data_IF_086909026326
#
_entry.id   IF_086909026326
#
_cell.length_a   1.000
_cell.length_b   1.000
_cell.length_c   1.000
_cell.angle_alpha   90.00
_cell.angle_beta   90.00
_cell.angle_gamma   90.00
#
_symmetry.space_group_name_H-M   'P 1'
#
loop_
_entity.id
_entity.type
_entity.pdbx_description
1 polymer ?
#
# COMPACT_ATOMS: atom_id res chain seq x y z
N UNK A 1 23.40 -18.89 3.48
CA UNK A 1 21.73 -19.36 3.48
C UNK A 1 21.39 -18.49 2.84
N UNK A 2 20.48 -19.58 1.80
CA UNK A 2 19.41 -18.52 0.53
C UNK A 2 18.07 -18.94 1.17
N UNK A 3 17.62 -17.52 1.16
CA UNK A 3 16.10 -17.76 2.14
C UNK A 3 15.22 -16.89 0.97
N UNK A 4 13.86 -17.69 0.30
CA UNK A 4 13.05 -17.17 -0.71
C UNK A 4 11.75 -17.14 0.14
N UNK A 5 10.76 -16.05 0.56
CA UNK A 5 9.27 -16.06 0.95
C UNK A 5 8.88 -15.47 -0.32
N UNK A 6 7.63 -16.62 -0.22
CA UNK A 6 6.46 -15.45 -1.65
C UNK A 6 5.30 -15.67 -0.45
N UNK A 7 4.91 -14.64 -0.18
CA UNK A 7 3.34 -14.36 0.33
C UNK A 7 2.61 -14.33 -1.34
N UNK A 8 1.87 -14.84 -1.63
CA UNK A 8 0.78 -14.99 -1.91
C UNK A 8 -0.30 -14.46 -1.00
N UNK A 9 -1.10 -12.81 -0.92
CA UNK A 9 -2.32 -12.96 -0.41
C UNK A 9 -3.39 -13.05 -0.89
N UNK A 10 -4.15 -14.01 -0.62
CA UNK A 10 -5.42 -14.09 -1.63
C UNK A 10 -6.34 -12.94 -1.66
N UNK A 11 -7.07 -12.90 -3.00
CA UNK A 11 -8.32 -11.83 -2.88
C UNK A 11 -9.45 -11.91 -2.24
N UNK A 12 -9.20 -10.20 -1.19
CA UNK A 12 -10.45 -10.30 -0.67
C UNK A 12 -11.09 -9.73 -1.78
N UNK A 13 -12.29 -10.85 -2.83
CA UNK A 13 -13.15 -10.53 -2.98
C UNK A 13 -14.58 -10.45 -2.35
N UNK A 14 -14.68 -8.76 -2.40
CA UNK A 14 -15.75 -8.07 -1.70
C UNK A 14 -16.99 -8.98 -2.57
N UNK A 15 -18.23 -10.22 -1.91
CA UNK A 15 -18.93 -10.65 -2.49
C UNK A 15 -19.48 -9.95 -3.69
N UNK A 16 -20.67 -10.40 -4.24
CA UNK A 16 -21.16 -10.38 -5.32
C UNK A 16 -22.20 -9.66 -4.87
N UNK A 17 -22.48 -9.81 -3.89
CA UNK A 17 -23.79 -8.97 -2.84
C UNK A 17 -23.40 -7.28 -3.04
N UNK A 18 -24.12 -6.24 -3.00
CA UNK A 18 -24.34 -4.77 -2.90
C UNK A 18 -24.25 -5.22 -1.22
N UNK A 19 -22.90 -4.25 -0.49
CA UNK A 19 -22.86 -3.91 0.94
C UNK A 19 -23.81 -2.97 1.26
N UNK A 20 -24.58 -2.93 1.92
CA UNK A 20 -25.20 -1.71 2.64
C UNK A 20 -24.02 -0.83 3.37
N UNK A 21 -24.59 0.27 3.16
CA UNK A 21 -23.53 1.34 3.63
C UNK A 21 -24.75 2.58 4.45
N UNK A 22 -23.96 2.68 5.45
CA UNK A 22 -25.06 4.11 6.41
C UNK A 22 -23.99 4.72 6.60
N UNK A 23 -23.97 6.06 6.32
CA UNK A 23 -23.39 7.48 6.91
C UNK A 23 -24.22 8.07 8.29
N UNK A 24 -23.77 7.81 9.35
CA UNK A 24 -24.56 9.02 10.16
C UNK A 24 -23.56 10.46 10.31
N UNK A 25 -23.99 11.41 10.92
CA UNK A 25 -23.27 12.29 11.61
C UNK A 25 -23.29 12.30 12.99
N UNK A 26 -22.41 13.21 13.59
CA UNK A 26 -22.18 13.49 14.39
C UNK A 26 -22.71 13.41 15.75
N UNK A 27 -24.13 13.34 15.32
CA UNK A 27 -25.36 13.21 16.45
C UNK A 27 -26.10 11.67 16.17
N UNK A 28 -25.16 11.20 15.82
CA UNK A 28 -25.55 9.59 14.78
C UNK A 28 -26.97 9.24 14.28
N UNK A 29 -27.90 10.61 13.66
CA UNK A 29 -28.87 10.37 12.82
C UNK A 29 -28.24 9.94 11.27
N UNK A 30 -28.56 9.09 10.91
CA UNK A 30 -28.62 8.67 9.46
C UNK A 30 -28.64 9.55 8.74
N UNK A 31 -27.74 9.86 7.97
CA UNK A 31 -27.48 11.02 7.00
C UNK A 31 -27.96 10.70 5.64
N UNK A 32 -27.28 9.30 4.82
CA UNK A 32 -27.31 8.46 3.63
C UNK A 32 -27.41 7.03 4.03
N UNK A 33 -28.26 6.16 3.47
CA UNK A 33 -27.81 4.91 3.19
C UNK A 33 -27.91 4.59 1.76
N UNK A 34 -27.46 3.25 1.63
CA UNK A 34 -27.59 2.19 0.72
C UNK A 34 -27.25 1.42 -0.03
N UNK A 35 -27.20 0.48 -1.07
CA UNK A 35 -26.39 -0.46 -1.54
C UNK A 35 -24.84 0.20 -2.01
N UNK A 36 -23.88 -0.36 -1.96
CA UNK A 36 -22.47 -0.46 -2.35
C UNK A 36 -22.05 -1.04 -3.37
N UNK A 37 -21.83 -1.02 -4.69
CA UNK A 37 -21.11 -2.23 -5.56
C UNK A 37 -19.63 -1.96 -5.75
N UNK A 38 -19.10 -3.06 -5.07
CA UNK A 38 -17.66 -3.05 -5.16
C UNK A 38 -17.67 -4.63 -5.69
N UNK A 39 -18.07 -5.30 -7.04
CA UNK A 39 -17.81 -6.71 -7.03
C UNK A 39 -16.62 -6.57 -7.60
N UNK A 40 -15.39 -7.57 -6.77
CA UNK A 40 -13.81 -7.91 -7.64
C UNK A 40 -13.18 -6.78 -7.53
N UNK A 41 -13.17 -5.71 -6.19
CA UNK A 41 -12.61 -4.78 -5.74
C UNK A 41 -11.22 -5.78 -4.61
N UNK A 42 -9.61 -5.50 -4.92
CA UNK A 42 -8.94 -5.66 -4.45
C UNK A 42 -8.76 -5.14 -3.28
N UNK A 43 -7.93 -5.57 -1.87
CA UNK A 43 -7.42 -4.34 -0.71
C UNK A 43 -6.59 -3.37 -1.29
N UNK A 44 -6.85 -2.42 -0.55
CA UNK A 44 -6.21 -1.06 -1.28
C UNK A 44 -4.79 -1.36 -0.47
N UNK A 45 -4.00 -0.40 -1.16
CA UNK A 45 -2.51 -0.37 -0.53
C UNK A 45 -1.62 -1.05 0.12
N UNK A 46 -2.01 -2.65 -0.10
CA UNK A 46 -1.49 -3.93 0.23
C UNK A 46 -0.71 -4.77 -0.89
N UNK A 47 -0.09 -4.89 -1.19
CA UNK A 47 0.71 -5.44 -2.48
C UNK A 47 0.13 -7.31 -2.93
N UNK A 48 -0.97 -7.65 -3.13
CA UNK A 48 -1.23 -9.02 -3.48
C UNK A 48 -0.27 -9.89 -4.21
N UNK A 49 1.01 -9.86 -4.42
CA UNK A 49 1.97 -10.22 -4.73
C UNK A 49 3.35 -10.12 -4.31
N UNK A 50 3.92 -10.41 -3.04
CA UNK A 50 5.11 -9.58 -2.93
C UNK A 50 6.22 -11.18 -2.72
N UNK A 51 7.09 -10.76 -3.34
CA UNK A 51 8.48 -11.57 -3.17
C UNK A 51 10.06 -10.96 -2.75
N UNK A 52 10.26 -12.06 -2.00
CA UNK A 52 11.62 -11.24 -1.26
C UNK A 52 12.45 -12.60 -1.47
N UNK A 53 13.63 -12.11 -1.55
CA UNK A 53 14.70 -13.43 -1.75
C UNK A 53 16.11 -12.24 -1.17
N UNK A 54 16.94 -13.12 0.21
CA UNK A 54 17.66 -12.57 1.01
C UNK A 54 18.59 -13.39 0.62
N UNK A 55 20.06 -12.93 0.67
CA UNK A 55 21.18 -13.34 1.25
C UNK A 55 21.79 -12.91 2.30
N UNK A 56 22.63 -13.60 3.06
CA UNK A 56 23.36 -13.72 4.19
C UNK A 56 24.42 -14.28 4.38
N UNK A 57 25.26 -13.26 4.81
CA UNK A 57 26.88 -13.92 5.31
C UNK A 57 27.56 -14.12 5.92
N UNK A 58 28.32 -14.62 7.24
CA UNK A 58 28.97 -13.92 8.30
C UNK A 58 30.20 -14.84 8.23
N UNK A 59 31.20 -14.05 8.71
CA UNK A 59 32.71 -14.40 8.67
C UNK A 59 32.65 -14.73 10.16
N UNK A 60 34.07 -15.48 10.02
CA UNK A 60 34.40 -16.36 11.47
C UNK A 60 35.32 -14.91 12.19
N UNK A 61 35.04 -13.54 11.72
CA UNK A 61 35.72 -12.52 12.26
C UNK A 61 34.54 -11.79 12.51
N UNK A 62 33.31 -12.40 13.37
CA UNK A 62 32.48 -11.87 13.20
C UNK A 62 31.91 -10.56 12.71
N UNK A 63 32.14 -10.19 11.15
CA UNK A 63 31.64 -9.29 10.06
C UNK A 63 30.07 -10.33 10.15
N UNK A 64 29.01 -9.64 9.98
CA UNK A 64 28.24 -10.40 9.10
C UNK A 64 27.58 -9.09 7.60
N UNK A 65 26.95 -9.54 6.86
CA UNK A 65 26.47 -8.41 5.45
C UNK A 65 25.43 -9.57 5.09
N UNK A 66 24.27 -8.64 5.24
CA UNK A 66 23.12 -9.40 4.08
C UNK A 66 22.83 -8.39 3.38
N UNK A 67 21.85 -8.56 2.79
CA UNK A 67 21.14 -8.23 1.00
C UNK A 67 19.77 -8.67 0.89
N UNK A 68 18.14 -7.77 0.42
CA UNK A 68 17.72 -8.25 0.82
C UNK A 68 17.10 -7.56 -0.67
N UNK A 69 16.59 -8.32 -1.86
CA UNK A 69 15.66 -7.93 -2.62
C UNK A 69 13.67 -8.20 -2.26
N UNK A 70 13.41 -7.08 -2.83
CA UNK A 70 11.60 -7.34 -2.45
C UNK A 70 11.52 -6.84 -3.55
N UNK A 71 9.98 -7.18 -4.05
CA UNK A 71 9.28 -7.00 -5.65
C UNK A 71 7.97 -7.58 -4.52
N UNK A 72 7.10 -5.98 -5.37
CA UNK A 72 5.88 -6.10 -5.08
C UNK A 72 5.04 -5.77 -6.08
N UNK A 73 3.89 -6.32 -6.64
CA UNK A 73 3.09 -6.03 -7.45
C UNK A 73 1.64 -6.27 -7.40
N UNK A 74 0.73 -6.07 -8.20
CA UNK A 74 -0.93 -5.70 -8.00
C UNK A 74 -1.42 -5.53 -6.56
N UNK A 75 -0.85 -4.07 -6.64
CA UNK A 75 -1.25 -3.45 -5.56
C UNK A 75 -2.30 -2.22 -6.22
N UNK A 76 -2.97 -1.89 -5.36
CA UNK A 76 -4.17 -0.98 -5.72
C UNK A 76 -4.50 0.60 -4.68
N UNK A 77 -4.87 1.18 -5.48
CA UNK A 77 -5.77 2.74 -5.13
C UNK A 77 -6.87 2.48 -4.05
N UNK A 78 -6.71 3.30 -3.16
CA UNK A 78 -8.33 3.19 -2.27
C UNK A 78 -9.13 4.02 -2.91
N UNK A 79 -10.62 3.41 -2.66
CA UNK A 79 -11.66 3.56 -2.94
C UNK A 79 -12.28 4.28 -2.29
N UNK A 80 -13.10 5.78 -2.26
CA UNK A 80 -14.14 5.70 -1.65
C UNK A 80 -15.58 5.13 -2.05
N UNK A 81 -15.79 4.30 -0.99
CA UNK A 81 -17.43 4.10 -1.15
C UNK A 81 -19.02 4.55 -1.19
N UNK A 82 -18.89 5.89 -1.20
CA UNK A 82 -19.78 6.84 -1.12
C UNK A 82 -19.85 6.77 -3.02
N UNK A 83 -18.76 6.94 -3.88
CA UNK A 83 -19.18 7.14 -4.80
C UNK A 83 -19.44 5.99 -5.66
N UNK A 84 -19.77 5.01 -4.88
CA UNK A 84 -20.37 3.61 -5.41
C UNK A 84 -21.91 3.39 -5.08
N UNK A 85 -22.58 4.16 -4.54
CA UNK A 85 -23.98 3.77 -3.99
C UNK A 85 -24.91 3.28 -5.35
N UNK A 86 -25.94 3.31 -5.07
CA UNK A 86 -27.10 3.38 -5.57
C UNK A 86 -27.75 4.69 -6.91
N UNK A 87 -27.53 5.65 -5.51
CA UNK A 87 -28.22 7.01 -5.65
C UNK A 87 -27.23 7.98 -7.04
N UNK A 88 -25.98 7.27 -6.71
CA UNK A 88 -24.74 7.49 -8.21
C UNK A 88 -25.09 6.85 -9.31
N UNK A 89 -24.89 5.78 -9.46
CA UNK A 89 -24.72 4.99 -10.73
C UNK A 89 -26.39 4.99 -11.07
N UNK A 90 -27.27 5.34 -10.39
CA UNK A 90 -29.07 5.60 -11.22
C UNK A 90 -29.59 7.02 -11.40
N UNK A 91 -28.62 7.90 -10.90
CA UNK A 91 -28.54 9.00 -10.78
C UNK A 91 -28.48 10.02 -11.47
N UNK A 92 -28.55 9.54 -13.10
CA UNK A 92 -28.30 9.95 -14.69
C UNK A 92 -27.05 10.23 -14.69
N UNK A 93 -25.93 9.74 -14.14
CA UNK A 93 -24.32 9.76 -14.83
C UNK A 93 -24.59 9.12 -16.03
N UNK A 94 -23.40 9.63 -16.83
CA UNK A 94 -23.08 8.83 -18.46
C UNK A 94 -22.53 7.82 -18.35
N UNK A 95 -22.78 7.07 -18.89
CA UNK A 95 -22.00 5.55 -19.29
C UNK A 95 -20.84 5.81 -18.69
N UNK A 96 -20.08 6.52 -19.61
CA UNK A 96 -18.46 6.34 -19.47
C UNK A 96 -17.92 6.72 -18.00
N UNK A 97 -18.59 7.39 -17.20
CA UNK A 97 -18.36 7.77 -15.68
C UNK A 97 -18.56 6.47 -14.94
N UNK A 98 -19.56 5.80 -14.92
CA UNK A 98 -20.56 4.59 -14.22
C UNK A 98 -18.93 3.73 -14.32
N UNK A 99 -18.54 3.66 -16.27
CA UNK A 99 -17.12 2.48 -16.29
C UNK A 99 -16.01 2.69 -15.32
N UNK A 100 -16.01 4.37 -15.43
CA UNK A 100 -14.46 4.75 -14.99
C UNK A 100 -14.74 4.44 -13.13
N UNK A 101 -16.09 4.47 -12.88
CA UNK A 101 -16.33 4.13 -11.25
C UNK A 101 -16.12 2.56 -10.46
N UNK A 102 -16.59 2.00 -12.13
CA UNK A 102 -16.21 0.64 -11.30
C UNK A 102 -14.91 -0.07 -11.67
N UNK A 103 -13.73 0.94 -12.38
CA UNK A 103 -12.23 0.09 -12.32
C UNK A 103 -11.38 0.61 -10.74
N UNK A 104 -10.56 0.00 -10.46
CA UNK A 104 -9.63 0.18 -9.27
C UNK A 104 -8.87 0.43 -10.37
N UNK A 105 -7.84 1.62 -9.58
CA UNK A 105 -6.85 2.23 -10.25
C UNK A 105 -5.86 1.38 -9.72
N UNK A 106 -4.93 0.32 -10.91
CA UNK A 106 -3.58 -0.72 -10.20
C UNK A 106 -2.64 0.26 -10.17
N UNK A 107 -1.35 0.08 -9.37
CA UNK A 107 -0.30 0.90 -9.65
C UNK A 107 1.05 -0.18 -9.60
N UNK A 108 2.11 0.30 -10.40
CA UNK A 108 3.12 -0.11 -11.39
C UNK A 108 3.78 -1.11 -10.12
N UNK A 109 4.34 -2.51 -11.27
CA UNK A 109 5.24 -3.15 -9.99
C UNK A 109 6.16 -1.93 -9.67
N UNK A 110 6.83 -2.47 -8.52
CA UNK A 110 7.97 -1.83 -7.50
C UNK A 110 9.07 -2.51 -7.30
N UNK A 111 10.01 -2.52 -6.68
CA UNK A 111 11.07 -3.30 -6.03
C UNK A 111 12.32 -2.44 -5.20
N UNK A 112 12.56 -2.84 -4.31
CA UNK A 112 13.55 -2.25 -3.55
C UNK A 112 14.84 -3.41 -3.28
N UNK A 113 15.58 -2.22 -3.02
CA UNK A 113 17.43 -3.75 -2.51
C UNK A 113 17.11 -2.82 -1.00
N UNK A 114 18.11 -3.79 0.04
CA UNK A 114 17.92 -3.23 1.47
C UNK A 114 19.58 -4.16 1.40
N UNK A 115 20.34 -3.78 2.09
CA UNK A 115 21.29 -4.05 2.80
C UNK A 115 21.58 -3.98 4.49
N UNK A 116 22.03 -4.67 4.82
CA UNK A 116 23.31 -4.39 5.86
C UNK A 116 24.49 -4.98 6.42
N UNK A 117 25.36 -4.38 6.87
CA UNK A 117 26.66 -4.68 7.79
C UNK A 117 27.35 -4.28 8.88
N UNK A 118 27.76 -5.26 9.59
CA UNK A 118 27.88 -4.67 10.91
C UNK A 118 29.20 -6.09 11.53
N UNK A 119 29.38 -5.15 12.48
CA UNK A 119 30.85 -6.11 13.28
C UNK A 119 30.77 -6.63 14.31
N UNK A 120 30.66 -7.40 15.15
CA UNK A 120 31.24 -7.38 16.56
C UNK A 120 32.49 -7.68 16.77
N UNK A 121 32.99 -7.18 18.22
CA UNK A 121 34.56 -7.15 18.81
C UNK A 121 34.27 -7.53 19.71
N UNK A 122 34.61 -8.98 20.39
CA UNK A 122 34.86 -9.12 21.65
C UNK A 122 36.61 -8.74 22.43
N UNK A 123 36.37 -7.96 23.20
CA UNK A 123 37.43 -7.88 24.17
C UNK A 123 37.61 -8.50 25.84
N UNK A 124 38.70 -9.33 25.50
CA UNK A 124 38.80 -9.99 26.93
C UNK A 124 37.89 -10.89 26.93
N UNK A 125 36.88 -11.56 26.41
CA UNK A 125 36.23 -12.26 26.53
C UNK A 125 34.89 -11.68 27.03
N UNK A 126 35.19 -10.43 28.08
CA UNK A 126 33.99 -9.58 29.08
C UNK A 126 33.34 -8.90 28.46
N UNK A 127 34.08 -8.29 27.11
CA UNK A 127 33.34 -7.25 27.07
C UNK A 127 32.81 -6.91 25.23
N UNK A 128 31.87 -6.55 24.26
CA UNK A 128 31.70 -6.69 23.42
C UNK A 128 31.17 -5.15 22.83
N UNK A 129 31.87 -4.87 21.75
CA UNK A 129 31.59 -3.36 20.94
C UNK A 129 31.28 -3.94 19.57
N UNK A 130 29.91 -3.28 19.45
CA UNK A 130 30.28 -4.00 17.84
C UNK A 130 28.98 -2.79 17.37
N UNK A 131 28.61 -2.65 16.06
CA UNK A 131 28.23 -1.96 15.30
C UNK A 131 27.23 -2.45 13.94
N UNK A 132 26.38 -1.97 13.70
CA UNK A 132 25.69 -2.06 12.52
C UNK A 132 25.02 -1.01 11.43
N UNK A 133 24.91 -1.32 10.25
CA UNK A 133 24.65 -0.32 9.18
C UNK A 133 23.59 -0.83 8.95
N UNK A 134 22.44 -0.52 8.65
CA UNK A 134 21.27 -0.88 7.89
C UNK A 134 20.74 -0.25 6.56
N UNK A 135 20.94 -0.47 5.63
CA UNK A 135 20.77 0.52 4.67
C UNK A 135 18.92 0.17 3.55
N UNK A 136 18.28 1.01 3.63
CA UNK A 136 17.00 0.48 3.39
C UNK A 136 16.78 1.40 1.70
N UNK A 137 16.28 0.82 0.91
CA UNK A 137 15.88 0.81 -0.58
C UNK A 137 17.55 2.11 -1.34
N UNK A 138 17.90 1.30 -1.35
CA UNK A 138 19.84 1.50 -2.23
C UNK A 138 19.20 2.03 -3.17
N UNK A 139 18.65 2.21 -4.00
CA UNK A 139 18.10 1.99 -5.28
C UNK A 139 17.32 3.48 -5.31
N UNK A 140 17.33 4.09 -4.07
CA UNK A 140 16.84 5.47 -3.96
C UNK A 140 15.58 5.47 -4.99
N UNK A 141 14.79 4.44 -5.00
CA UNK A 141 13.59 4.11 -5.85
C UNK A 141 12.28 5.28 -4.94
N UNK A 142 12.28 6.33 -5.44
CA UNK A 142 10.70 7.18 -4.85
C UNK A 142 9.63 7.29 -5.58
N UNK A 143 9.63 6.79 -6.89
CA UNK A 143 8.39 6.91 -7.71
C UNK A 143 7.59 5.31 -6.95
N UNK A 144 7.79 4.49 -6.10
CA UNK A 144 7.21 3.47 -5.68
C UNK A 144 5.99 4.32 -4.52
N UNK A 145 4.65 4.04 -5.63
CA UNK A 145 3.17 4.27 -4.99
C UNK A 145 3.16 3.35 -3.58
N UNK A 146 2.47 4.24 -2.57
CA UNK A 146 2.61 3.35 -1.52
C UNK A 146 0.64 2.79 -0.97
N UNK A 147 0.42 3.51 -1.34
CA UNK A 147 -1.13 4.15 -1.06
C UNK A 147 -1.44 5.11 -1.53
N UNK A 148 -2.89 5.53 -1.28
CA UNK A 148 -3.50 6.72 -2.13
C UNK A 148 -4.75 7.10 -1.74
N UNK A 149 -5.61 8.27 -2.51
CA UNK A 149 -7.30 7.86 -2.74
C UNK A 149 -7.62 8.67 -3.91
N UNK A 150 -8.76 7.90 -4.38
CA UNK A 150 -9.29 8.62 -5.40
C UNK A 150 -9.51 10.44 -4.95
N UNK A 151 -9.67 11.01 -5.45
CA UNK A 151 -10.29 12.47 -5.62
C UNK A 151 -11.29 12.53 -6.95
N UNK A 152 -12.70 12.59 -6.41
CA UNK A 152 -14.28 12.74 -7.59
C UNK A 152 -14.73 13.76 -6.74
N UNK A 153 -15.83 14.60 -7.29
CA UNK A 153 -16.39 15.02 -6.83
C UNK A 153 -17.94 14.81 -7.75
N UNK A 154 -18.85 14.92 -6.94
CA UNK A 154 -20.09 14.83 -7.48
C UNK A 154 -21.31 15.87 -7.12
N UNK A 155 -21.53 16.04 -8.16
CA UNK A 155 -22.33 17.59 -7.94
C UNK A 155 -23.78 16.76 -8.87
N UNK A 156 -24.54 16.98 -7.83
CA UNK A 156 -26.33 17.15 -8.16
C UNK A 156 -27.29 18.43 -8.69
N UNK A 157 -27.37 18.39 -9.89
CA UNK A 157 -28.37 18.94 -10.34
C UNK A 157 -29.82 19.25 -9.96
N UNK A 158 -30.41 20.00 -8.86
CA UNK A 158 -31.31 19.89 -8.66
C UNK A 158 -32.88 20.50 -9.93
N UNK A 159 -32.18 20.86 -10.16
CA UNK A 159 -33.58 21.31 -11.50
C UNK A 159 -33.43 20.19 -12.82
N UNK A 160 -32.21 19.51 -12.82
CA UNK A 160 -32.55 17.99 -13.88
C UNK A 160 -32.37 17.16 -13.45
N UNK A 161 -32.16 16.84 -12.07
CA UNK A 161 -32.09 15.75 -11.58
C UNK A 161 -30.59 14.89 -11.70
N UNK A 162 -29.80 15.43 -12.78
CA UNK A 162 -28.80 14.77 -13.50
C UNK A 162 -27.69 14.95 -12.02
N UNK A 163 -26.53 13.61 -12.48
CA UNK A 163 -25.55 13.58 -11.67
C UNK A 163 -24.60 13.75 -12.72
N UNK A 164 -23.52 15.28 -12.39
CA UNK A 164 -22.44 15.19 -12.68
C UNK A 164 -21.27 14.97 -12.16
N UNK A 165 -20.30 13.89 -12.79
CA UNK A 165 -18.87 13.37 -12.10
C UNK A 165 -17.99 14.36 -12.73
N UNK A 166 -17.21 14.29 -11.82
CA UNK A 166 -15.76 14.98 -12.25
C UNK A 166 -14.82 14.26 -11.44
N UNK A 167 -14.17 13.83 -12.68
CA UNK A 167 -12.92 13.24 -11.71
C UNK A 167 -11.81 14.31 -11.93
N UNK A 168 -10.69 13.81 -10.91
CA UNK A 168 -9.54 14.75 -10.53
C UNK A 168 -8.69 13.37 -10.10
N UNK A 169 -7.32 14.06 -10.73
CA UNK A 169 -6.36 13.13 -10.20
C UNK A 169 -5.81 12.75 -8.93
N UNK A 170 -5.61 11.60 -8.58
CA UNK A 170 -5.57 10.60 -7.41
C UNK A 170 -4.98 11.30 -6.72
N UNK A 171 -4.51 11.12 -5.38
CA UNK A 171 -3.49 11.50 -4.63
C UNK A 171 -2.72 10.12 -3.87
N UNK A 172 -1.61 10.09 -4.26
CA UNK A 172 -0.74 9.05 -4.23
C UNK A 172 0.55 9.12 -2.67
N UNK A 173 0.74 8.38 -2.23
CA UNK A 173 1.26 8.23 -1.26
C UNK A 173 2.83 7.41 -1.71
N UNK A 174 4.04 7.89 -1.49
CA UNK A 174 5.42 7.62 -2.14
C UNK A 174 6.38 6.66 -1.18
N UNK A 175 6.81 5.72 -1.75
CA UNK A 175 8.46 5.53 -0.66
C UNK A 175 9.23 6.48 -0.14
N UNK A 176 9.76 6.94 1.05
CA UNK A 176 10.68 7.09 1.49
C UNK A 176 12.02 6.60 0.28
N UNK A 177 13.00 8.00 0.19
CA UNK A 177 14.30 7.41 -0.41
C UNK A 177 15.34 6.46 0.03
N UNK A 178 16.54 6.49 -0.33
CA UNK A 178 16.93 5.67 0.74
C UNK A 178 17.51 6.51 2.62
N UNK A 179 17.01 5.04 2.78
CA UNK A 179 17.19 5.62 4.47
C UNK A 179 18.68 4.93 5.07
N UNK A 180 19.29 5.35 6.26
CA UNK A 180 19.99 5.30 6.75
C UNK A 180 19.73 4.44 8.19
N UNK A 181 20.00 3.60 9.42
CA UNK A 181 19.77 3.27 10.47
C UNK A 181 21.70 2.59 10.52
N UNK A 182 21.96 3.33 11.70
CA UNK A 182 23.67 2.75 12.67
C UNK A 182 23.11 2.77 13.87
N UNK A 183 23.30 1.63 14.21
CA UNK A 183 23.45 1.44 15.98
C UNK A 183 24.97 1.25 15.90
N UNK A 184 25.35 1.51 17.20
CA UNK A 184 26.64 1.07 18.06
C UNK A 184 26.36 1.17 19.43
N UNK A 185 26.84 -0.44 20.02
CA UNK A 185 26.34 -1.10 21.07
C UNK A 185 27.65 -1.17 21.69
N UNK A 186 27.74 -1.00 22.97
CA UNK A 186 29.06 -1.87 23.71
C UNK A 186 28.10 -2.58 25.30
N UNK A 187 28.45 -3.58 25.17
CA UNK A 187 27.92 -4.87 26.32
C UNK A 187 29.39 -4.91 27.29
N UNK A 188 29.08 -5.22 28.52
CA UNK A 188 30.03 -5.41 29.84
C UNK A 188 29.33 -6.15 30.27
#
# INVERSE_FOLDING_TARGET
>A
LVGSEMCIRDRYTYDSNPYYLQTQDNSGDIVSDGYVYWKDFRVESTPQTAVNVGLSWRSNNNIYLSADFNYYNNMYLSMSPIYRTDAVITGGMAPGDIEHLRRQEKFDSAYTLNASIGKNWYIHRKYTLGFSLDVKNILNNQDIKTGGYEQTRLSKNTETTVTTYQAFDSKYFYMFGTTYYLNLYFRF
#
